data_IF_543608990169
#
_entry.id   IF_543608990169
#
_cell.length_a   1.000
_cell.length_b   1.000
_cell.length_c   1.000
_cell.angle_alpha   90.00
_cell.angle_beta   90.00
_cell.angle_gamma   90.00
#
_symmetry.space_group_name_H-M   'P 1'
#
loop_
_entity.id
_entity.type
_entity.pdbx_description
1 polymer ?
#
# COMPACT_ATOMS: atom_id res chain seq x y z
N UNK A 1 21.09 -26.58 -25.48
CA UNK A 1 21.44 -25.58 -24.11
C UNK A 1 21.86 -26.65 -23.13
N UNK A 2 22.95 -26.32 -22.58
CA UNK A 2 23.68 -27.13 -21.36
C UNK A 2 22.69 -27.50 -20.13
N UNK A 3 22.32 -28.60 -19.56
CA UNK A 3 21.46 -28.86 -18.69
C UNK A 3 22.06 -27.52 -17.45
N UNK A 4 22.89 -27.22 -17.31
CA UNK A 4 23.39 -26.32 -16.54
C UNK A 4 23.22 -25.04 -16.28
N UNK A 5 22.96 -24.84 -17.51
CA UNK A 5 22.76 -22.82 -18.14
C UNK A 5 20.88 -23.26 -17.79
N UNK A 6 20.34 -24.08 -18.13
CA UNK A 6 19.17 -24.32 -17.43
C UNK A 6 18.76 -24.41 -16.10
N UNK A 7 19.57 -25.22 -14.74
CA UNK A 7 19.59 -25.04 -13.66
C UNK A 7 19.67 -23.84 -13.12
N UNK A 8 20.99 -22.96 -13.73
CA UNK A 8 20.94 -21.76 -13.29
C UNK A 8 19.79 -20.46 -13.80
N UNK A 9 19.47 -20.86 -14.63
CA UNK A 9 18.01 -19.69 -15.50
C UNK A 9 17.19 -20.30 -14.18
N UNK A 10 16.61 -21.57 -14.24
CA UNK A 10 15.31 -22.23 -13.16
C UNK A 10 15.86 -21.56 -11.28
N UNK A 11 17.10 -21.54 -11.14
CA UNK A 11 17.18 -20.43 -9.73
C UNK A 11 17.11 -18.86 -9.58
N UNK A 12 17.55 -18.41 -10.95
CA UNK A 12 17.68 -16.62 -11.47
C UNK A 12 15.49 -16.82 -11.01
N UNK A 13 14.85 -17.24 -12.00
CA UNK A 13 13.91 -17.12 -11.75
C UNK A 13 12.90 -18.03 -10.59
N UNK A 14 13.46 -18.65 -9.88
CA UNK A 14 13.08 -18.42 -8.42
C UNK A 14 13.57 -17.63 -7.71
N UNK A 15 14.70 -17.65 -7.44
CA UNK A 15 14.88 -16.40 -6.51
C UNK A 15 14.56 -15.02 -6.81
N UNK A 16 13.77 -14.56 -8.45
CA UNK A 16 13.50 -13.00 -8.68
C UNK A 16 11.54 -13.48 -8.21
N UNK A 17 11.20 -14.64 -8.02
CA UNK A 17 10.56 -15.03 -7.34
C UNK A 17 9.86 -14.85 -5.97
N UNK A 18 11.12 -15.38 -4.98
CA UNK A 18 10.84 -15.32 -3.82
C UNK A 18 10.65 -13.65 -3.51
N UNK A 19 12.17 -13.09 -4.08
CA UNK A 19 11.65 -10.98 -3.81
C UNK A 19 10.63 -10.55 -4.41
N UNK A 20 10.10 -11.22 -5.74
CA UNK A 20 8.91 -10.34 -5.76
C UNK A 20 8.04 -10.80 -4.86
N UNK A 21 7.61 -11.60 -4.40
CA UNK A 21 6.56 -12.25 -3.01
C UNK A 21 7.17 -11.30 -1.82
N UNK A 22 8.32 -11.47 -1.47
CA UNK A 22 8.78 -10.83 0.16
C UNK A 22 8.33 -9.03 -0.75
N UNK A 23 8.38 -8.54 -1.45
CA UNK A 23 7.64 -7.33 -2.12
C UNK A 23 6.69 -6.72 -1.91
N UNK A 24 5.47 -7.58 -1.77
CA UNK A 24 4.38 -7.71 -2.43
C UNK A 24 2.88 -7.66 -1.06
N UNK A 25 2.40 -7.15 -0.48
CA UNK A 25 1.99 -7.57 0.91
C UNK A 25 1.14 -8.49 0.63
N UNK A 26 0.58 -9.59 1.67
CA UNK A 26 -0.47 -10.24 1.94
C UNK A 26 -1.20 -10.24 2.89
N UNK A 27 -2.63 -10.33 3.04
CA UNK A 27 -3.45 -10.46 4.01
C UNK A 27 -3.05 -11.11 5.20
N UNK A 28 -2.18 -10.84 6.20
CA UNK A 28 -1.79 -12.13 7.69
C UNK A 28 -2.83 -12.96 7.62
N UNK A 29 -2.42 -14.04 8.42
CA UNK A 29 -3.42 -14.95 8.22
C UNK A 29 -4.26 -15.23 9.53
N UNK A 30 -4.07 -13.79 10.67
CA UNK A 30 -5.09 -13.79 11.59
C UNK A 30 -6.00 -12.69 11.03
N UNK A 31 -5.90 -12.26 10.12
CA UNK A 31 -6.96 -11.24 9.49
C UNK A 31 -7.83 -11.43 8.63
N UNK A 32 -9.24 -10.91 9.08
CA UNK A 32 -10.50 -11.30 7.80
C UNK A 32 -10.76 -9.82 7.51
N UNK A 33 -10.27 -9.51 6.09
CA UNK A 33 -10.78 -8.18 5.30
C UNK A 33 -12.09 -8.27 6.02
N UNK A 34 -12.71 -6.71 5.64
CA UNK A 34 -14.21 -6.22 5.57
C UNK A 34 -14.66 -6.78 4.12
N UNK A 35 -15.77 -7.65 3.96
CA UNK A 35 -16.87 -8.23 2.55
C UNK A 35 -17.67 -7.35 2.25
N UNK A 36 -17.84 -7.71 1.41
CA UNK A 36 -19.34 -6.86 0.62
C UNK A 36 -18.65 -5.28 0.69
N UNK A 37 -17.53 -4.92 0.91
CA UNK A 37 -16.57 -3.82 0.38
C UNK A 37 -16.79 -2.60 -0.94
N UNK A 38 -17.68 -1.04 -0.66
CA UNK A 38 -18.14 -0.47 -1.40
C UNK A 38 -17.00 0.62 -1.30
N UNK A 39 -16.06 0.75 -2.91
CA UNK A 39 -15.24 1.51 -2.74
C UNK A 39 -15.67 3.12 -2.78
N UNK A 40 -16.88 3.06 -3.65
CA UNK A 40 -17.14 4.24 -3.80
C UNK A 40 -17.38 5.21 -2.23
N UNK A 41 -18.37 4.28 -1.71
CA UNK A 41 -18.44 4.90 -0.09
C UNK A 41 -17.64 5.28 1.02
N UNK A 42 -16.33 4.65 0.25
CA UNK A 42 -14.97 5.02 1.21
C UNK A 42 -14.30 5.68 0.71
N UNK A 43 -14.53 6.37 -0.49
CA UNK A 43 -13.75 7.37 -1.33
C UNK A 43 -13.88 8.92 -0.44
N UNK A 44 -13.23 9.98 -0.26
CA UNK A 44 -13.17 11.51 0.45
C UNK A 44 -11.88 10.91 1.07
N UNK A 45 -12.50 12.10 2.52
CA UNK A 45 -11.42 12.60 3.36
C UNK A 45 -11.86 11.85 4.95
N UNK A 46 -10.76 11.23 5.15
CA UNK A 46 -10.76 10.81 6.39
C UNK A 46 -9.53 11.22 7.07
N UNK A 47 -10.36 11.72 8.67
CA UNK A 47 -9.04 11.85 10.04
C UNK A 47 -8.78 10.75 10.78
N UNK A 48 -7.30 10.94 10.86
CA UNK A 48 -6.72 9.80 11.54
C UNK A 48 -7.13 10.57 13.15
N UNK A 49 -7.55 8.90 13.86
CA UNK A 49 -7.77 9.44 15.07
C UNK A 49 -6.56 9.11 16.35
N UNK A 50 -6.26 7.64 15.92
CA UNK A 50 -5.09 7.24 16.37
C UNK A 50 -4.08 6.12 15.06
N UNK A 51 -2.94 5.73 15.97
CA UNK A 51 -2.00 5.34 14.70
C UNK A 51 -1.17 4.28 15.40
N UNK A 52 -0.63 3.50 14.83
CA UNK A 52 0.55 2.73 15.42
C UNK A 52 2.00 3.58 15.08
N UNK A 53 2.46 4.56 15.96
CA UNK A 53 3.69 5.41 15.45
C UNK A 53 4.88 4.80 14.35
N UNK A 54 5.35 5.40 13.74
CA UNK A 54 5.90 4.93 12.38
C UNK A 54 7.00 6.03 12.39
N UNK A 55 8.07 5.97 11.60
CA UNK A 55 9.13 6.92 11.51
C UNK A 55 8.81 7.93 10.31
N UNK A 56 7.68 7.42 9.52
CA UNK A 56 7.58 8.61 8.41
C UNK A 56 5.84 9.46 8.83
N UNK A 57 5.56 9.03 9.74
CA UNK A 57 4.34 9.74 10.56
C UNK A 57 4.83 10.33 11.98
N UNK A 58 5.77 10.08 12.19
CA UNK A 58 6.34 10.51 13.50
C UNK A 58 6.34 12.01 14.00
N UNK A 59 5.54 12.98 14.73
CA UNK A 59 5.33 14.40 15.52
C UNK A 59 4.75 14.98 14.32
N UNK A 60 3.41 14.24 13.26
CA UNK A 60 2.83 15.02 12.57
C UNK A 60 1.32 14.82 13.13
N UNK A 61 0.67 16.16 13.39
CA UNK A 61 -1.29 16.32 14.13
C UNK A 61 -1.62 17.00 12.96
N UNK A 62 -2.59 16.62 12.78
CA UNK A 62 -4.10 16.56 12.17
C UNK A 62 -3.91 16.06 11.15
N UNK A 63 -3.67 14.51 10.90
CA UNK A 63 -3.28 13.92 9.78
C UNK A 63 -4.77 13.53 8.99
N UNK A 64 -4.62 13.60 7.99
CA UNK A 64 -6.23 13.18 7.06
C UNK A 64 -5.21 12.05 6.04
N UNK A 65 -6.09 11.31 5.29
CA UNK A 65 -6.02 9.98 4.14
C UNK A 65 -6.95 10.95 3.39
N UNK A 66 -6.79 11.37 2.34
CA UNK A 66 -7.89 11.54 0.92
C UNK A 66 -7.81 10.44 -0.36
N UNK A 67 -9.06 9.84 -0.33
CA UNK A 67 -8.82 8.77 -1.55
C UNK A 67 -10.18 9.15 -2.31
N UNK A 68 -9.36 9.08 -3.90
CA UNK A 68 -10.21 9.14 -4.94
C UNK A 68 -9.81 8.38 -6.31
N UNK A 69 -10.55 7.74 -6.64
CA UNK A 69 -11.02 6.81 -7.93
C UNK A 69 -10.05 7.37 -9.58
N UNK A 70 -9.14 6.80 -9.65
CA UNK A 70 -8.19 6.86 -10.64
C UNK A 70 -9.20 6.13 -12.10
N UNK A 71 -9.14 6.57 -13.54
CA UNK A 71 -9.63 6.58 -14.55
C UNK A 71 -9.38 4.95 -14.82
N UNK A 72 -7.73 4.40 -14.14
CA UNK A 72 -7.22 2.71 -14.44
C UNK A 72 -8.43 1.95 -13.49
N UNK A 73 -9.31 2.41 -12.66
CA UNK A 73 -9.55 1.75 -11.33
C UNK A 73 -8.57 1.71 -10.25
N UNK A 74 -7.73 2.40 -10.36
CA UNK A 74 -6.59 2.82 -9.06
C UNK A 74 -6.98 3.36 -8.02
N UNK A 75 -6.81 3.53 -6.82
CA UNK A 75 -7.08 4.32 -5.74
C UNK A 75 -5.70 5.29 -5.57
N UNK A 76 -6.16 6.89 -5.87
CA UNK A 76 -4.94 7.80 -5.34
C UNK A 76 -5.53 7.93 -4.04
N UNK A 77 -4.06 7.77 -3.12
CA UNK A 77 -4.23 8.01 -1.70
C UNK A 77 -3.22 9.34 -1.42
N UNK A 78 -3.96 10.27 -0.67
CA UNK A 78 -3.36 11.16 -0.63
C UNK A 78 -3.46 11.58 1.31
N UNK A 79 -1.81 11.21 1.86
CA UNK A 79 -2.33 11.77 3.20
C UNK A 79 -1.76 12.86 3.59
N UNK A 80 -2.02 13.47 4.59
CA UNK A 80 -1.73 14.97 4.80
C UNK A 80 -1.24 15.39 6.25
N UNK A 81 -0.66 16.08 7.04
CA UNK A 81 -0.58 16.55 8.36
C UNK A 81 0.00 17.44 8.41
N UNK A 82 0.43 18.51 9.46
CA UNK A 82 1.20 19.31 9.99
C UNK A 82 2.66 18.94 11.18
N UNK A 83 3.79 19.21 10.70
CA UNK A 83 4.91 18.92 11.91
C UNK A 83 4.60 19.56 12.40
N UNK A 84 4.13 18.77 14.27
CA UNK A 84 4.20 19.95 15.33
C UNK A 84 5.38 20.82 16.07
N UNK A 85 6.87 20.39 15.41
CA UNK A 85 7.50 21.66 15.75
C UNK A 85 7.52 22.88 14.57
N UNK A 86 7.54 22.21 13.55
CA UNK A 86 7.84 23.42 12.42
C UNK A 86 7.38 24.19 11.51
N UNK A 87 5.51 23.65 11.94
CA UNK A 87 4.33 23.83 11.74
C UNK A 87 4.18 23.80 10.29
N UNK A 88 5.00 23.32 9.58
CA UNK A 88 5.01 22.73 7.91
C UNK A 88 4.30 21.74 7.52
N UNK A 89 3.26 22.20 6.52
CA UNK A 89 2.45 20.87 5.85
C UNK A 89 3.30 19.90 5.44
N UNK A 90 2.99 18.52 5.81
CA UNK A 90 3.85 17.50 5.42
C UNK A 90 2.30 16.86 4.02
N UNK A 91 3.18 16.09 3.07
CA UNK A 91 2.17 15.39 2.33
C UNK A 91 2.40 14.16 1.64
N UNK A 92 1.72 13.18 1.62
CA UNK A 92 2.29 12.05 0.93
C UNK A 92 1.47 11.37 -0.46
N UNK A 93 1.71 11.13 -1.57
CA UNK A 93 1.02 10.86 -2.23
C UNK A 93 1.12 9.38 -2.68
N UNK A 94 0.25 8.66 -2.84
CA UNK A 94 0.63 7.30 -3.34
C UNK A 94 -0.45 6.50 -4.35
N UNK A 95 -0.61 5.17 -4.08
CA UNK A 95 -1.53 4.43 -5.86
C UNK A 95 -1.68 2.85 -4.67
N UNK A 96 -3.10 2.90 -4.81
CA UNK A 96 -3.60 1.78 -3.90
C UNK A 96 -4.13 0.51 -4.90
N UNK A 97 -4.34 -0.50 -4.81
CA UNK A 97 -4.78 -1.42 -5.39
C UNK A 97 -5.50 -2.79 -4.90
N UNK A 98 -6.22 -3.25 -4.81
CA UNK A 98 -6.68 -4.38 -4.62
C UNK A 98 -6.02 -5.68 -4.74
N UNK A 99 -5.84 -6.34 -3.52
CA UNK A 99 -4.97 -7.48 -3.17
C UNK A 99 -5.30 -8.18 -3.66
N UNK A 100 -6.74 -8.78 -3.59
CA UNK A 100 -7.59 -9.98 -4.54
C UNK A 100 -8.82 -9.18 -5.23
N UNK A 101 -10.03 -9.10 -4.79
CA UNK A 101 -10.91 -8.95 -5.68
C UNK A 101 -11.43 -7.52 -4.92
N UNK A 102 -12.35 -6.80 -5.63
CA UNK A 102 -12.88 -5.27 -5.13
C UNK A 102 -13.93 -5.68 -4.04
N UNK A 103 -14.41 -6.53 -3.69
CA UNK A 103 -15.63 -6.52 -2.48
C UNK A 103 -14.92 -7.06 -1.23
N UNK A 104 -13.22 -6.63 -1.53
CA UNK A 104 -12.81 -7.17 0.02
C UNK A 104 -12.29 -5.95 0.03
N UNK A 105 -12.09 -5.59 1.33
CA UNK A 105 -11.44 -4.29 2.08
C UNK A 105 -9.85 -4.52 2.39
N UNK A 106 -9.46 -5.35 1.40
CA UNK A 106 -7.80 -5.61 1.20
C UNK A 106 -7.17 -4.74 -0.03
N UNK A 107 -6.16 -3.79 -0.05
CA UNK A 107 -5.86 -3.02 -0.38
C UNK A 107 -4.00 -3.07 -0.66
N UNK A 108 -3.32 -2.76 -0.96
CA UNK A 108 -1.92 -2.23 -1.17
C UNK A 108 -1.51 -0.96 -1.48
N UNK A 109 -0.63 -0.54 -0.87
CA UNK A 109 -0.20 0.90 -1.58
C UNK A 109 0.64 1.11 -1.70
N UNK A 110 1.42 2.05 -2.72
CA UNK A 110 2.77 2.42 -3.37
C UNK A 110 2.90 3.66 -3.14
N UNK A 111 4.05 4.16 -2.14
CA UNK A 111 4.01 5.81 -2.05
C UNK A 111 5.13 6.30 -2.97
N UNK A 112 6.08 5.26 -3.00
CA UNK A 112 7.48 5.26 -4.07
C UNK A 112 7.72 4.01 -4.71
N UNK A 113 7.50 3.79 -5.94
CA UNK A 113 7.66 3.31 -7.09
C UNK A 113 8.95 2.05 -6.66
N UNK A 114 8.91 0.92 -7.05
CA UNK A 114 8.05 -0.13 -7.14
C UNK A 114 7.41 -0.81 -6.19
N UNK A 115 7.77 -0.10 -4.97
CA UNK A 115 7.07 -1.58 -3.81
C UNK A 115 5.94 -1.17 -3.27
N UNK A 116 4.99 -2.14 -2.66
CA UNK A 116 3.79 -1.78 -1.94
C UNK A 116 4.36 -1.81 -0.47
N UNK A 117 3.26 -1.22 0.42
CA UNK A 117 3.11 -1.72 1.47
C UNK A 117 1.59 -1.39 2.03
N UNK A 118 1.08 -2.06 2.57
CA UNK A 118 -0.28 -2.48 3.49
C UNK A 118 -0.56 -3.53 4.39
#
# INVERSE_FOLDING_TARGET
MSAKKLLLAALGIFAGYKLYKAGNPQIPDNVTPVTGFELNRYLGKWFEVARVDNRFEKGLIKTTAEYTLNGDGTVNVLNSGIDEISGRHKRASGTAVFVRNEYEGALKVSFFGPFYGG
#
